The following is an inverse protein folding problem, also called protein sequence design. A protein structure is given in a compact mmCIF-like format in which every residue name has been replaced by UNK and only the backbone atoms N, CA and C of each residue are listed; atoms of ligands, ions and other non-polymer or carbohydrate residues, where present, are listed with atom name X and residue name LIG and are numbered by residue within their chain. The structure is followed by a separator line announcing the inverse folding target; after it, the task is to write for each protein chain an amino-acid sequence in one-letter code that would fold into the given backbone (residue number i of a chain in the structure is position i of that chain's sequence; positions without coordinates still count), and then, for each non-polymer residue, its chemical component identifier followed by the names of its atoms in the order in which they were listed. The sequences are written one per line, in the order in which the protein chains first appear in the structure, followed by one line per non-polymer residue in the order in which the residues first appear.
data_IF_772899466579
#
_entry.id   IF_772899466579
#
_cell.length_a   1.000
_cell.length_b   1.000
_cell.length_c   1.000
_cell.angle_alpha   90.00
_cell.angle_beta   90.00
_cell.angle_gamma   90.00
#
_symmetry.space_group_name_H-M   'P 1'
#
loop_
_entity.id
_entity.type
_entity.pdbx_description
1 polymer ?
#
# COMPACT_ATOMS: atom_id res chain seq x y z
N UNK A 1 -7.63 9.55 -21.33
CA UNK A 1 -6.58 9.62 -21.13
C UNK A 1 -6.60 10.41 -19.55
N UNK A 2 -6.03 9.59 -18.44
CA UNK A 2 -6.19 10.78 -17.37
C UNK A 2 -5.63 11.48 -17.14
N UNK A 3 -5.64 12.20 -16.22
CA UNK A 3 -5.22 13.55 -16.17
C UNK A 3 -5.08 14.67 -14.96
N UNK A 4 -4.06 15.11 -14.38
CA UNK A 4 -4.27 15.90 -13.29
C UNK A 4 -4.80 17.20 -13.65
N UNK A 5 -5.76 17.90 -12.90
CA UNK A 5 -6.34 18.87 -13.58
C UNK A 5 -6.03 20.49 -12.60
N UNK A 6 -5.97 19.91 -11.13
CA UNK A 6 -6.04 21.05 -9.98
C UNK A 6 -5.16 20.97 -8.88
N UNK A 7 -4.33 21.41 -8.72
CA UNK A 7 -3.56 21.16 -7.26
C UNK A 7 -3.94 22.65 -6.05
N UNK A 8 -4.51 22.86 -4.88
CA UNK A 8 -4.64 23.34 -3.63
C UNK A 8 -3.72 23.20 -3.17
N UNK A 9 -2.46 23.71 -2.41
CA UNK A 9 -2.01 23.87 -1.32
C UNK A 9 -2.06 24.77 -0.43
N UNK A 10 -1.83 24.47 1.15
CA UNK A 10 -1.69 25.34 2.43
C UNK A 10 -1.44 24.73 3.13
N UNK A 11 -0.35 25.76 3.71
CA UNK A 11 0.24 25.30 4.73
C UNK A 11 1.54 24.20 5.08
N UNK A 12 2.20 24.56 3.50
CA UNK A 12 3.25 22.62 3.40
C UNK A 12 4.17 23.70 3.08
N UNK A 13 5.32 23.40 4.10
CA UNK A 13 6.55 24.29 4.04
C UNK A 13 6.83 25.32 3.57
N UNK A 14 7.27 26.27 2.41
CA UNK A 14 6.83 28.07 2.18
C UNK A 14 5.60 28.40 2.00
N UNK A 15 4.49 27.20 1.65
CA UNK A 15 3.35 27.38 1.64
C UNK A 15 2.83 28.34 2.84
N UNK A 16 2.17 29.53 2.70
CA UNK A 16 1.68 29.63 4.34
C UNK A 16 0.41 28.90 4.99
N UNK A 17 -0.04 29.76 6.13
CA UNK A 17 -1.28 28.52 6.61
C UNK A 17 -2.23 29.45 6.51
N UNK A 18 -2.45 30.72 6.31
CA UNK A 18 -3.95 31.29 6.11
C UNK A 18 -4.56 31.30 5.37
N UNK A 19 -5.39 31.32 5.33
CA UNK A 19 -6.63 31.31 4.36
C UNK A 19 -6.66 31.71 2.75
N UNK A 20 -5.55 32.97 2.87
CA UNK A 20 -5.45 33.73 1.83
C UNK A 20 -4.09 33.56 0.59
N UNK A 21 -3.63 32.58 2.25
CA UNK A 21 -1.94 31.99 1.89
C UNK A 21 -2.28 30.90 0.60
N UNK A 22 -3.49 30.14 0.39
CA UNK A 22 -4.12 28.85 -0.47
C UNK A 22 -3.33 28.90 -1.84
N UNK A 23 -2.46 27.89 -2.36
CA UNK A 23 -2.36 28.67 -3.64
C UNK A 23 -2.50 27.56 -4.62
N UNK A 24 -3.09 27.98 -5.74
CA UNK A 24 -4.12 27.11 -6.78
C UNK A 24 -3.09 26.95 -7.87
N UNK A 25 -3.08 26.07 -8.47
CA UNK A 25 -2.20 25.34 -9.79
C UNK A 25 -3.13 24.83 -10.51
N UNK A 26 -3.87 25.14 -11.75
CA UNK A 26 -4.39 24.56 -12.75
C UNK A 26 -3.15 23.60 -13.83
N UNK A 27 -3.49 22.51 -14.14
CA UNK A 27 -2.10 21.90 -15.09
C UNK A 27 -2.58 22.24 -16.24
N UNK A 28 -2.06 22.01 -17.54
CA UNK A 28 -2.24 22.18 -18.47
C UNK A 28 -1.59 21.01 -19.45
N UNK A 29 -2.52 20.43 -20.57
CA UNK A 29 -2.03 19.74 -21.57
C UNK A 29 -1.35 20.66 -23.18
N UNK A 30 -0.53 20.22 -23.41
CA UNK A 30 0.47 18.80 -23.18
C UNK A 30 1.52 19.53 -22.28
N UNK A 31 1.56 20.48 -21.80
CA UNK A 31 3.14 20.63 -21.22
C UNK A 31 2.74 22.15 -19.57
N UNK A 32 3.10 21.61 -19.13
CA UNK A 32 3.06 22.69 -17.77
C UNK A 32 4.16 23.32 -17.27
N UNK A 33 4.45 24.46 -17.62
CA UNK A 33 6.04 24.68 -17.00
C UNK A 33 6.32 25.62 -15.56
N UNK A 34 6.46 24.75 -14.46
CA UNK A 34 7.11 25.77 -12.96
C UNK A 34 8.46 26.21 -13.39
N UNK A 35 8.41 27.52 -13.67
CA UNK A 35 9.80 28.41 -12.88
C UNK A 35 9.57 29.13 -11.97
N UNK A 36 11.05 29.83 -11.40
CA UNK A 36 10.57 29.84 -10.59
C UNK A 36 12.42 30.35 -9.41
N UNK A 37 12.83 31.27 -8.98
CA UNK A 37 14.10 31.00 -8.14
C UNK A 37 14.24 29.79 -7.42
N UNK A 38 15.68 29.34 -6.97
CA UNK A 38 15.88 28.52 -5.82
C UNK A 38 15.30 28.69 -4.31
N UNK A 39 14.63 27.78 -3.53
CA UNK A 39 14.13 27.72 -2.24
C UNK A 39 12.50 28.25 -2.71
N UNK A 40 11.79 28.70 -4.04
CA UNK A 40 10.85 29.38 -4.38
C UNK A 40 9.47 28.20 -3.94
N UNK A 41 9.70 26.78 -3.93
CA UNK A 41 8.78 25.52 -3.87
C UNK A 41 8.27 24.95 -4.64
N UNK A 42 9.10 24.79 -5.78
CA UNK A 42 8.90 24.00 -7.10
C UNK A 42 9.04 22.25 -6.70
N UNK A 43 9.92 22.11 -5.75
CA UNK A 43 10.15 20.54 -5.22
C UNK A 43 8.67 20.42 -4.63
N UNK A 44 8.21 21.37 -3.78
CA UNK A 44 7.29 20.84 -3.27
C UNK A 44 6.23 21.36 -3.36
N UNK A 45 5.92 21.63 -4.63
CA UNK A 45 4.59 21.35 -5.35
C UNK A 45 4.61 19.91 -6.03
N UNK A 46 5.74 19.15 -6.73
CA UNK A 46 5.74 18.15 -7.00
C UNK A 46 5.51 16.82 -5.74
N UNK A 47 6.22 17.26 -4.39
CA UNK A 47 6.04 17.17 -3.25
C UNK A 47 4.69 16.80 -3.35
N UNK A 48 3.77 17.62 -3.11
CA UNK A 48 2.32 17.72 -3.02
C UNK A 48 0.98 17.03 -4.13
N UNK A 49 1.83 17.12 -5.44
CA UNK A 49 1.30 16.18 -5.96
C UNK A 49 1.33 14.68 -5.88
N UNK A 50 2.59 14.14 -5.60
CA UNK A 50 3.11 12.66 -5.14
C UNK A 50 2.19 12.60 -3.73
N UNK A 51 2.23 13.13 -3.10
CA UNK A 51 1.41 13.13 -1.17
C UNK A 51 -0.14 13.14 -1.96
N UNK A 52 -0.32 13.76 -2.63
CA UNK A 52 -2.00 13.86 -2.95
C UNK A 52 -2.84 12.43 -3.58
N UNK A 53 -1.68 11.74 -4.52
CA UNK A 53 -2.01 11.00 -5.13
C UNK A 53 -1.95 9.31 -4.26
N UNK A 54 -0.49 9.47 -3.57
CA UNK A 54 -0.05 8.30 -2.92
C UNK A 54 -0.37 8.34 -1.54
N UNK A 55 -0.75 9.53 -0.51
CA UNK A 55 -0.42 9.38 0.68
C UNK A 55 0.82 9.48 1.41
N UNK A 56 2.01 9.72 0.69
CA UNK A 56 3.64 9.21 0.85
C UNK A 56 4.52 10.29 1.21
N UNK A 57 4.46 10.64 2.33
CA UNK A 57 5.57 12.09 2.60
C UNK A 57 6.55 12.07 2.27
N UNK A 58 7.18 13.55 2.08
CA UNK A 58 8.79 13.46 1.11
C UNK A 58 9.47 12.52 1.86
N UNK A 59 10.76 12.17 1.47
CA UNK A 59 11.87 11.98 2.07
C UNK A 59 12.63 12.58 2.65
N UNK A 60 13.19 12.46 4.17
CA UNK A 60 14.21 13.30 4.60
C UNK A 60 12.85 14.64 5.79
N UNK A 61 11.38 13.95 6.07
CA UNK A 61 10.51 15.24 6.37
C UNK A 61 10.47 14.65 7.79
N UNK A 62 11.27 14.15 8.30
CA UNK A 62 11.21 13.19 9.76
C UNK A 62 9.85 13.04 10.32
N UNK A 63 9.18 11.87 9.29
CA UNK A 63 8.08 11.40 9.64
C UNK A 63 7.04 12.51 9.46
N UNK A 64 7.08 13.25 8.26
CA UNK A 64 5.85 14.54 7.83
C UNK A 64 6.13 15.79 8.82
N UNK A 65 7.15 15.63 9.62
CA UNK A 65 6.88 17.16 10.06
C UNK A 65 7.82 18.29 9.64
N UNK A 66 8.80 18.11 8.68
CA UNK A 66 9.44 18.95 8.06
C UNK A 66 8.19 19.83 6.80
N UNK A 67 7.45 18.34 6.45
CA UNK A 67 6.49 18.59 5.21
C UNK A 67 5.57 19.77 5.75
N UNK A 68 4.62 19.83 6.30
CA UNK A 68 4.14 20.63 7.12
C UNK A 68 4.89 22.41 7.94
N UNK A 69 4.13 23.51 7.76
CA UNK A 69 4.71 24.45 7.87
C UNK A 69 5.34 24.85 9.24
N UNK A 70 6.36 24.97 9.78
CA UNK A 70 6.77 25.39 10.97
C UNK A 70 6.26 26.18 11.84
N UNK A 71 5.33 25.69 12.78
CA UNK A 71 4.40 27.00 13.76
C UNK A 71 5.58 27.84 14.50
N UNK A 72 6.82 27.45 14.68
CA UNK A 72 7.81 28.27 15.28
C UNK A 72 7.85 30.18 14.16
N UNK A 73 7.88 29.38 12.93
CA UNK A 73 8.18 31.08 12.14
C UNK A 73 6.97 31.89 12.26
N UNK A 74 5.71 31.76 12.69
CA UNK A 74 4.71 32.13 13.45
C UNK A 74 4.29 32.62 14.59
N UNK A 75 5.13 31.87 15.57
CA UNK A 75 5.12 31.78 17.04
C UNK A 75 3.64 31.44 17.40
N UNK A 76 3.20 30.34 16.52
CA UNK A 76 2.00 29.69 16.80
C UNK A 76 2.23 28.41 17.34
N UNK A 77 1.42 27.38 18.30
CA UNK A 77 1.32 26.51 18.57
C UNK A 77 1.45 25.45 17.62
N UNK A 78 0.87 25.48 16.59
CA UNK A 78 0.31 24.50 15.59
C UNK A 78 -0.02 25.40 14.16
N UNK A 79 0.60 24.38 13.32
CA UNK A 79 0.10 24.66 12.22
C UNK A 79 -0.74 23.72 11.34
N UNK A 80 -1.96 23.65 10.60
CA UNK A 80 -2.07 22.88 9.64
C UNK A 80 -1.60 22.95 8.23
N UNK A 81 -1.83 22.22 7.62
CA UNK A 81 -1.34 22.04 6.57
C UNK A 81 -2.67 21.30 5.51
N UNK A 82 -2.87 21.30 4.07
CA UNK A 82 -3.66 20.78 3.93
C UNK A 82 -3.32 20.66 1.99
N UNK A 83 -3.43 19.65 1.28
CA UNK A 83 -3.07 19.34 0.10
C UNK A 83 -4.59 18.75 -0.59
N UNK A 84 -5.06 19.36 -1.34
CA UNK A 84 -5.76 19.39 -2.10
C UNK A 84 -5.75 19.32 -3.83
N UNK A 85 -6.08 17.82 -4.16
CA UNK A 85 -5.43 17.30 -5.71
C UNK A 85 -6.86 16.75 -6.48
N UNK A 86 -7.13 17.41 -7.57
CA UNK A 86 -8.00 16.68 -8.15
C UNK A 86 -7.61 16.85 -9.66
N UNK A 87 -7.74 14.85 -9.61
CA UNK A 87 -7.93 14.59 -11.26
C UNK A 87 -9.14 13.92 -11.92
N UNK A 88 -8.75 13.90 -13.36
CA UNK A 88 -9.65 13.36 -14.23
C UNK A 88 -9.20 11.82 -14.64
N UNK A 89 -10.24 11.00 -14.41
CA UNK A 89 -10.15 9.75 -14.66
C UNK A 89 -10.55 9.47 -16.39
N UNK A 90 -10.01 7.93 -16.96
CA UNK A 90 -10.06 7.92 -18.17
C UNK A 90 -11.41 7.63 -18.80
N UNK A 91 -12.54 7.83 -17.83
CA UNK A 91 -13.99 7.97 -18.22
C UNK A 91 -14.20 9.46 -18.08
N UNK A 92 -13.62 10.24 -17.97
CA UNK A 92 -13.51 11.71 -18.12
C UNK A 92 -14.74 12.28 -16.45
N UNK A 93 -14.53 11.58 -15.43
CA UNK A 93 -15.30 11.71 -13.87
C UNK A 93 -13.92 12.29 -13.16
N UNK A 94 -14.49 12.82 -12.85
CA UNK A 94 -13.12 14.07 -11.23
C UNK A 94 -13.39 12.91 -9.95
N UNK A 95 -12.24 12.65 -9.97
CA UNK A 95 -11.73 12.36 -7.92
C UNK A 95 -11.20 13.73 -7.48
N UNK A 96 -11.46 14.19 -6.95
CA UNK A 96 -10.42 14.81 -5.67
C UNK A 96 -10.53 14.55 -4.21
N UNK A 97 -8.68 13.82 -4.10
CA UNK A 97 -8.13 14.02 -2.65
C UNK A 97 -8.13 15.54 -2.35
N UNK A 98 -8.33 15.09 -1.00
CA UNK A 98 -7.85 16.07 -0.02
C UNK A 98 -7.73 15.44 1.42
N UNK A 99 -6.91 15.74 1.93
CA UNK A 99 -5.63 15.58 2.51
C UNK A 99 -5.05 16.66 3.70
N UNK A 100 -5.64 16.90 4.85
CA UNK A 100 -4.95 17.46 6.01
C UNK A 100 -3.94 16.60 6.80
N UNK A 101 -3.61 17.95 7.63
CA UNK A 101 -2.54 17.48 8.39
C UNK A 101 -2.42 18.41 9.18
N UNK A 102 -1.21 17.86 10.90
CA UNK A 102 -1.24 19.10 11.32
C UNK A 102 0.14 18.84 12.32
N UNK A 103 1.04 20.09 12.36
CA UNK A 103 2.17 19.64 13.48
C UNK A 103 1.53 20.56 14.87
N UNK A 104 2.31 19.98 15.79
CA UNK A 104 1.83 21.01 17.14
C UNK A 104 3.21 20.93 18.10
N UNK A 105 3.90 21.76 18.18
CA UNK A 105 4.93 21.93 19.41
C UNK A 105 4.51 21.67 20.59
N UNK A 106 5.22 20.57 21.02
CA UNK A 106 5.49 20.51 22.22
C UNK A 106 6.45 21.63 22.91
N UNK A 107 5.83 21.41 24.08
CA UNK A 107 6.61 22.18 25.21
C UNK A 107 8.06 22.06 25.48
N UNK A 108 8.72 23.12 25.71
CA UNK A 108 10.43 23.50 25.61
C UNK A 108 11.31 22.45 25.50
N UNK A 109 11.53 22.12 24.64
CA UNK A 109 12.78 21.00 24.03
C UNK A 109 12.12 19.80 23.51
N UNK A 110 11.03 19.63 23.31
CA UNK A 110 10.32 18.55 22.78
C UNK A 110 10.49 18.88 21.39
N UNK A 111 10.78 17.38 20.77
CA UNK A 111 10.26 17.62 19.01
C UNK A 111 8.69 17.53 18.93
N UNK A 112 8.53 17.98 17.73
CA UNK A 112 7.10 18.52 17.15
C UNK A 112 6.37 17.30 16.61
N UNK A 113 4.77 17.31 17.09
CA UNK A 113 3.95 16.06 16.54
C UNK A 113 3.54 16.27 15.65
N UNK A 114 4.06 15.75 14.65
CA UNK A 114 3.14 15.64 13.30
C UNK A 114 1.58 14.63 13.81
N UNK A 115 0.60 14.67 12.91
CA UNK A 115 -0.13 13.86 12.87
C UNK A 115 -1.33 14.06 11.81
N UNK A 116 -1.50 13.16 10.73
CA UNK A 116 -2.60 13.11 9.64
C UNK A 116 -3.87 12.89 10.51
N UNK A 117 -4.44 13.94 10.05
CA UNK A 117 -6.07 14.32 10.15
C UNK A 117 -6.79 13.73 8.83
N UNK A 118 -8.17 13.91 9.26
CA UNK A 118 -9.52 13.04 8.33
C UNK A 118 -8.97 13.78 7.00
N UNK A 119 -9.38 12.75 6.06
CA UNK A 119 -8.88 13.17 4.44
C UNK A 119 -10.41 12.72 3.93
N UNK A 120 -10.78 13.16 2.90
CA UNK A 120 -11.66 13.13 2.21
C UNK A 120 -11.63 13.30 0.76
N UNK A 121 -12.46 12.06 0.20
CA UNK A 121 -12.22 11.95 -1.69
C UNK A 121 -13.60 12.52 -2.05
N UNK A 122 -13.34 13.11 -2.92
CA UNK A 122 -14.98 13.36 -3.41
C UNK A 122 -14.92 12.75 -5.10
N UNK A 123 -16.02 11.92 -5.46
CA UNK A 123 -16.26 11.68 -6.80
C UNK A 123 -16.87 12.33 -7.95
N UNK A 124 -17.05 12.69 -8.28
CA UNK A 124 -18.16 13.23 -9.38
C UNK A 124 -18.21 12.46 -11.00
N UNK A 125 -19.11 12.63 -11.30
CA UNK A 125 -19.74 11.92 -12.46
C UNK A 125 -19.55 13.28 -13.24
N UNK A 126 -19.32 13.10 -14.80
CA UNK A 126 -19.02 14.58 -14.66
C UNK A 126 -20.31 14.71 -16.31
N UNK A 127 -20.63 13.52 -16.66
CA UNK A 127 -22.35 13.29 -17.28
C UNK A 127 -23.03 13.40 -16.69
N UNK A 128 -23.43 12.96 -15.41
CA UNK A 128 -24.97 12.97 -14.84
C UNK A 128 -24.63 14.26 -13.99
N UNK A 129 -23.95 14.56 -13.05
CA UNK A 129 -23.84 15.69 -12.50
C UNK A 129 -23.60 14.98 -11.27
N UNK A 130 -23.52 13.89 -10.54
CA UNK A 130 -23.57 13.29 -9.34
C UNK A 130 -22.48 13.12 -8.53
N UNK A 131 -22.87 13.76 -7.43
CA UNK A 131 -21.08 13.94 -6.33
C UNK A 131 -21.56 12.75 -5.70
N UNK A 132 -20.37 12.02 -4.94
CA UNK A 132 -20.18 11.04 -3.92
C UNK A 132 -18.88 11.85 -3.55
N UNK A 133 -19.04 12.07 -1.98
CA UNK A 133 -18.37 12.51 -1.38
C UNK A 133 -18.12 10.81 0.17
N UNK A 134 -16.79 10.57 0.20
CA UNK A 134 -16.51 9.68 1.23
C UNK A 134 -16.16 10.30 2.05
N UNK A 135 -16.47 10.83 3.63
CA UNK A 135 -15.72 11.51 4.82
C UNK A 135 -14.79 10.46 5.76
N UNK A 136 -14.13 10.58 5.74
CA UNK A 136 -13.09 9.69 6.91
C UNK A 136 -13.60 7.88 5.74
N UNK A 137 -13.03 7.88 4.56
CA UNK A 137 -12.26 6.41 4.56
C UNK A 137 -10.91 6.44 4.88
N UNK A 138 -10.77 5.11 4.77
CA UNK A 138 -9.13 4.49 5.33
C UNK A 138 -8.36 5.73 4.30
N UNK A 139 -6.88 5.87 4.83
CA UNK A 139 -5.76 6.40 4.32
C UNK A 139 -5.60 5.44 2.72
N UNK A 140 -5.72 3.71 3.07
CA UNK A 140 -5.30 2.83 2.19
C UNK A 140 -6.48 2.79 0.90
N UNK A 141 -8.24 3.58 1.22
CA UNK A 141 -8.85 3.47 0.42
C UNK A 141 -8.64 5.03 -0.63
N UNK A 142 -8.54 5.70 0.11
CA UNK A 142 -8.06 6.78 -1.03
C UNK A 142 -7.14 6.83 -1.60
N UNK A 143 -5.93 5.98 -1.02
CA UNK A 143 -4.79 5.86 -1.80
C UNK A 143 -5.25 4.94 -3.48
N UNK A 144 -5.78 4.07 -3.33
CA UNK A 144 -6.23 3.13 -3.80
C UNK A 144 -6.92 3.64 -5.04
N UNK A 145 -8.26 4.66 -4.54
CA UNK A 145 -8.71 5.38 -5.10
C UNK A 145 -8.45 6.27 -6.19
N UNK A 146 -7.11 7.13 -6.24
CA UNK A 146 -6.62 8.13 -6.66
C UNK A 146 -5.46 7.38 -7.61
N UNK A 147 -5.05 6.09 -7.38
CA UNK A 147 -4.40 5.67 -8.53
C UNK A 147 -4.90 4.67 -9.13
N UNK A 148 -6.49 4.09 -9.40
CA UNK A 148 -7.87 4.01 -9.71
C UNK A 148 -7.81 4.49 -11.06
N UNK A 149 -8.18 6.28 -10.34
CA UNK A 149 -8.51 7.33 -11.26
C UNK A 149 -7.38 7.66 -12.09
N UNK A 150 -6.05 7.54 -11.45
CA UNK A 150 -5.34 7.92 -12.45
C UNK A 150 -4.52 7.05 -13.51
N UNK A 151 -5.07 5.46 -13.11
CA UNK A 151 -5.03 3.92 -13.75
C UNK A 151 -3.64 3.76 -14.20
N UNK A 152 -2.68 4.28 -12.70
CA UNK A 152 -1.10 3.60 -12.73
C UNK A 152 -1.30 3.07 -11.32
N UNK A 153 -0.19 2.34 -10.83
CA UNK A 153 0.56 1.75 -9.81
C UNK A 153 0.59 2.67 -9.03
N UNK A 154 0.58 2.57 -7.47
CA UNK A 154 1.31 3.54 -6.75
C UNK A 154 2.94 3.62 -7.05
N UNK A 155 3.58 2.04 -7.53
CA UNK A 155 4.70 1.93 -7.60
C UNK A 155 5.48 3.15 -8.53
N UNK A 156 4.74 2.78 -10.01
CA UNK A 156 5.10 3.58 -11.06
C UNK A 156 4.24 5.57 -11.24
N UNK A 157 3.38 5.98 -9.89
CA UNK A 157 3.36 6.83 -9.21
C UNK A 157 4.90 7.69 -8.64
N UNK A 158 5.59 6.70 -7.80
CA UNK A 158 6.34 7.14 -6.74
C UNK A 158 7.69 6.85 -7.48
N UNK A 159 8.13 5.69 -8.40
CA UNK A 159 9.31 6.00 -8.91
C UNK A 159 9.69 6.05 -9.75
N UNK A 160 8.44 6.89 -11.08
CA UNK A 160 8.59 6.90 -12.49
C UNK A 160 7.72 8.23 -12.37
N UNK A 161 6.72 8.54 -12.22
CA UNK A 161 5.80 10.35 -12.61
C UNK A 161 6.55 10.94 -11.33
N UNK A 162 6.53 11.01 -10.45
CA UNK A 162 6.84 11.48 -9.37
C UNK A 162 8.29 11.24 -8.68
N UNK A 163 9.19 10.83 -9.45
CA UNK A 163 10.42 10.50 -8.30
C UNK A 163 10.58 11.16 -7.95
N UNK A 164 11.21 11.02 -6.73
CA UNK A 164 11.72 12.43 -5.97
C UNK A 164 13.64 12.66 -6.31
N UNK A 165 13.08 13.86 -6.40
CA UNK A 165 14.69 14.58 -7.01
C UNK A 165 16.01 13.78 -6.25
N UNK A 166 16.06 13.41 -5.30
CA UNK A 166 17.26 12.93 -4.64
C UNK A 166 17.21 11.35 -5.06
N UNK A 167 15.97 10.32 -5.34
CA UNK A 167 16.36 9.24 -5.59
C UNK A 167 16.51 9.06 -7.27
N UNK A 168 16.48 10.32 -8.07
CA UNK A 168 16.04 9.97 -9.68
C UNK A 168 17.15 9.43 -10.23
N UNK A 169 18.22 8.85 -9.36
CA UNK A 169 19.66 8.07 -10.15
C UNK A 169 18.93 6.68 -9.97
N UNK A 170 18.12 6.33 -9.23
CA UNK A 170 17.40 5.12 -9.09
C UNK A 170 17.60 4.08 -10.16
N UNK A 171 17.69 4.36 -11.19
CA UNK A 171 18.53 3.10 -12.39
C UNK A 171 19.73 2.57 -12.30
N UNK A 172 20.31 3.58 -11.94
CA UNK A 172 21.74 3.11 -11.41
C UNK A 172 22.33 2.79 -10.33
N UNK A 173 20.84 2.52 -9.25
CA UNK A 173 21.72 1.74 -7.63
C UNK A 173 22.14 0.31 -8.05
N UNK A 174 22.65 -0.55 -6.95
CA UNK A 174 22.82 -1.77 -7.14
C UNK A 174 21.55 -2.99 -7.12
N UNK A 175 22.48 -3.63 -8.30
CA UNK A 175 21.05 -4.75 -8.94
C UNK A 175 19.72 -5.43 -7.64
N UNK A 176 20.69 -5.32 -6.44
CA UNK A 176 19.58 -5.87 -5.17
C UNK A 176 18.10 -4.48 -5.21
N UNK A 177 18.66 -3.31 -5.40
CA UNK A 177 17.76 -2.42 -4.96
C UNK A 177 16.78 -2.07 -6.14
N UNK A 178 17.53 -2.23 -6.81
CA UNK A 178 17.14 -1.75 -9.09
C UNK A 178 15.84 -3.10 -8.71
N UNK A 179 16.44 -3.94 -8.71
CA UNK A 179 15.38 -5.38 -8.27
C UNK A 179 13.96 -5.08 -8.21
N UNK A 180 14.22 -4.60 -6.86
CA UNK A 180 13.20 -4.46 -5.70
C UNK A 180 12.35 -2.99 -6.48
N UNK A 181 12.71 -2.29 -6.96
CA UNK A 181 11.68 -1.10 -7.70
C UNK A 181 11.06 -1.58 -8.84
N UNK A 182 12.28 -2.48 -9.84
CA UNK A 182 11.59 -3.17 -10.75
C UNK A 182 10.27 -4.47 -10.39
N UNK A 183 10.53 -4.92 -9.57
CA UNK A 183 9.74 -5.82 -8.88
C UNK A 183 8.32 -5.45 -8.28
N UNK A 184 8.50 -3.85 -7.95
CA UNK A 184 7.08 -3.35 -7.03
C UNK A 184 6.13 -2.52 -8.61
N UNK A 185 7.42 -2.19 -9.90
CA UNK A 185 6.77 -1.52 -10.63
C UNK A 185 5.92 -2.45 -11.68
N UNK A 186 6.72 -3.70 -11.58
CA UNK A 186 5.32 -4.81 -12.73
C UNK A 186 4.92 -5.68 -12.01
N UNK A 187 4.74 -5.31 -10.20
CA UNK A 187 3.82 -6.15 -9.75
C UNK A 187 4.24 -7.23 -9.49
N UNK A 188 5.28 -7.74 -9.70
CA UNK A 188 5.42 -9.20 -10.00
C UNK A 188 5.82 -10.16 -8.13
N UNK A 189 6.15 -8.98 -7.02
CA UNK A 189 5.83 -9.46 -5.56
C UNK A 189 4.68 -9.98 -5.56
N UNK A 190 3.47 -9.50 -6.10
CA UNK A 190 2.55 -10.59 -6.01
C UNK A 190 2.16 -11.94 -6.33
N UNK A 191 2.81 -12.46 -7.29
CA UNK A 191 3.04 -13.58 -7.99
C UNK A 191 4.46 -14.24 -7.21
N UNK A 192 4.99 -13.40 -6.78
CA UNK A 192 5.71 -14.36 -6.17
C UNK A 192 5.39 -15.22 -4.75
N UNK A 193 4.76 -14.31 -4.43
CA UNK A 193 3.99 -14.78 -2.84
C UNK A 193 3.41 -15.71 -3.17
N UNK A 194 2.49 -15.31 -3.98
CA UNK A 194 0.94 -16.55 -4.08
C UNK A 194 2.11 -18.04 -5.02
N UNK A 195 3.47 -18.02 -5.77
CA UNK A 195 4.25 -18.96 -6.34
C UNK A 195 4.44 -19.79 -4.46
N UNK A 196 5.16 -19.14 -4.10
CA UNK A 196 5.42 -19.58 -2.87
C UNK A 196 4.59 -20.01 -2.29
N UNK A 197 3.67 -19.54 -1.84
CA UNK A 197 2.01 -20.30 -1.31
C UNK A 197 1.85 -21.75 -1.40
N UNK A 198 1.85 -21.76 -2.88
CA UNK A 198 1.65 -23.21 -4.03
C UNK A 198 2.56 -23.94 -3.37
N UNK A 199 4.38 -23.55 -3.17
CA UNK A 199 4.97 -24.51 -3.13
C UNK A 199 5.05 -24.76 -1.57
N UNK A 200 4.56 -23.70 -0.40
CA UNK A 200 4.47 -24.63 0.70
C UNK A 200 3.45 -25.71 1.04
N UNK A 201 2.23 -25.19 0.07
CA UNK A 201 0.83 -26.42 0.48
C UNK A 201 1.29 -27.87 -0.31
N UNK A 202 1.88 -27.89 -1.55
CA UNK A 202 2.62 -28.82 -2.13
C UNK A 202 3.33 -29.72 -1.23
N UNK A 203 3.72 -29.05 -0.73
CA UNK A 203 5.39 -29.47 0.54
C UNK A 203 4.05 -30.35 1.57
N UNK A 204 3.38 -29.47 1.98
CA UNK A 204 2.53 -29.89 3.06
C UNK A 204 1.38 -30.93 2.63
N UNK A 205 0.96 -31.24 1.46
CA UNK A 205 0.47 -32.20 0.97
C UNK A 205 1.16 -33.47 0.60
N UNK A 206 2.55 -33.67 0.70
CA UNK A 206 3.86 -34.36 0.27
C UNK A 206 3.98 -34.88 1.71
N UNK A 207 3.77 -33.90 2.61
CA UNK A 207 4.30 -34.66 3.72
C UNK A 207 3.09 -35.20 4.11
N UNK A 208 1.68 -34.85 4.53
CA UNK A 208 0.44 -35.56 4.97
C UNK A 208 0.44 -36.75 3.71
N UNK A 209 0.83 -36.94 3.09
CA UNK A 209 0.57 -38.51 2.09
C UNK A 209 1.67 -39.36 2.19
N UNK A 210 2.61 -39.18 2.97
CA UNK A 210 3.67 -39.67 3.40
C UNK A 210 3.17 -40.27 4.86
N UNK A 211 2.61 -39.39 5.63
CA UNK A 211 2.26 -39.60 6.66
C UNK A 211 1.03 -40.51 6.79
N UNK A 212 0.32 -40.66 5.91
CA UNK A 212 -1.02 -41.88 5.60
C UNK A 212 -0.47 -43.03 5.06
N UNK A 213 0.55 -43.33 4.13
CA UNK A 213 1.05 -44.54 3.55
C UNK A 213 1.62 -44.69 4.51
N UNK A 214 2.48 -43.81 5.63
CA UNK A 214 2.94 -44.89 6.82
C UNK A 214 2.32 -45.54 7.50
N UNK A 215 1.09 -44.86 8.15
CA UNK A 215 -0.08 -45.49 8.63
C UNK A 215 -0.52 -46.25 7.90
N UNK A 216 -0.99 -46.55 6.80
CA UNK A 216 -1.47 -47.48 6.04
C UNK A 216 -0.63 -48.87 6.12
N UNK A 217 0.21 -48.82 6.41
CA UNK A 217 1.73 -49.78 6.27
C UNK A 217 1.59 -50.53 7.92
N UNK A 218 1.51 -50.14 8.56
CA UNK A 218 1.25 -49.86 9.78
C UNK A 218 0.20 -50.82 10.15
N UNK A 219 -1.11 -50.52 9.65
CA UNK A 219 -2.54 -51.04 9.29
C UNK A 219 -2.54 -52.20 9.16
N UNK A 220 -1.93 -52.16 7.95
CA UNK A 220 -1.94 -53.73 6.70
C UNK A 220 -1.21 -54.72 7.71
N UNK A 221 0.06 -54.04 8.40
CA UNK A 221 1.09 -55.12 9.44
C UNK A 221 -0.06 -55.98 10.24
N UNK A 222 -0.84 -54.85 11.45
CA UNK A 222 -1.81 -55.38 12.10
C UNK A 222 -2.46 -56.48 11.75
N UNK A 223 -3.32 -55.88 10.38
CA UNK A 223 -4.60 -56.93 9.86
C UNK A 223 -3.86 -58.19 9.91
N UNK A 224 -2.68 -57.98 9.24
CA UNK A 224 -2.41 -59.40 8.39
C UNK A 224 -1.76 -60.02 10.10
N UNK A 225 -1.06 -59.82 10.80
CA UNK A 225 -0.71 -60.41 12.62
C UNK A 225 -2.48 -60.62 13.21
N UNK A 226 -3.33 -59.75 12.66
CA UNK A 226 -4.99 -60.23 13.81
C UNK A 226 -5.49 -61.44 12.74
N UNK A 227 -5.65 -62.08 11.35
CA UNK A 227 -5.61 -63.03 10.61
C UNK A 227 -4.83 -64.37 10.92
N UNK A 228 -3.57 -64.01 10.92
CA UNK A 228 -2.96 -65.15 11.51
C UNK A 228 -3.56 -65.97 13.12
N UNK A 229 -3.93 -64.99 13.88
CA UNK A 229 -4.18 -65.29 15.16
C UNK A 229 -5.23 -65.83 15.02
N UNK A 230 -6.46 -65.36 14.10
CA UNK A 230 -7.51 -65.92 14.31
C UNK A 230 -7.40 -67.22 13.80
N UNK A 231 -6.62 -67.67 12.47
CA UNK A 231 -6.89 -68.99 12.28
C UNK A 231 -6.15 -69.76 13.17
N UNK A 232 -5.24 -68.91 13.85
CA UNK A 232 -4.27 -70.02 15.14
C UNK A 232 -5.53 -70.37 16.00
N UNK A 233 -6.38 -69.50 16.34
CA UNK A 233 -7.66 -69.90 17.32
C UNK A 233 -8.63 -70.64 16.96
N UNK A 234 -8.95 -70.48 15.86
CA UNK A 234 -9.92 -71.48 14.55
C UNK A 234 -9.48 -73.37 14.60
N UNK A 235 -7.99 -73.45 15.00
CA UNK A 235 -7.84 -74.65 14.45
C UNK A 235 -7.42 -75.06 16.01
N UNK A 236 -7.20 -73.92 16.96
CA UNK A 236 -7.72 -74.66 18.60
C UNK A 236 -8.93 -75.08 18.46
N UNK A 237 -10.16 -74.49 18.45
CA UNK A 237 -10.95 -74.71 18.31
C UNK A 237 -11.84 -75.92 18.05
N UNK A 238 -11.41 -76.01 16.40
CA UNK A 238 -11.59 -77.59 15.80
C UNK A 238 -10.21 -78.45 16.83
N UNK A 239 -9.61 -78.75 16.84
CA UNK A 239 -9.05 -79.42 18.14
C UNK A 239 -9.65 -79.87 18.65
N UNK A 240 -10.11 -78.78 19.78
CA UNK A 240 -10.69 -79.48 21.38
C UNK A 240 -12.04 -79.90 21.04
N UNK A 241 -12.52 -79.76 19.86
CA UNK A 241 -13.94 -80.67 19.27
C UNK A 241 -13.46 -81.62 18.87
N UNK A 242 -12.46 -82.06 18.68
CA UNK A 242 -12.36 -83.67 17.78
C UNK A 242 -11.51 -83.99 18.70
N UNK A 243 -11.60 -84.07 20.24
CA UNK A 243 -11.13 -84.84 21.32
C UNK A 243 -11.95 -84.81 22.50
N UNK A 244 -13.17 -84.49 21.98
CA UNK A 244 -14.55 -84.57 22.75
C UNK A 244 -15.13 -85.54 22.62
N UNK A 245 -15.16 -86.32 21.80
CA UNK A 245 -16.48 -87.54 21.23
C UNK A 245 -15.43 -88.92 21.58
#
# INVERSE_FOLDING_TARGET
MSTISKLEIRGIRSFGVESGDVQKIKFQSPLTLIVGQNGCGKTTIIECLKYGLTGEVPPGTDRGKAFVHDPKIFSTVESMGQVKLMVTDFTGNRVTATRSMKVSQKGRGQQPKFETLDSVVTMENVATGEKTTLSRPRAADINNEMCDAMGVSKAIINNVIFCHQEDSNWPLEEPKELKKKFDAIFGTTEYNRVIEKLIKISKEYNDRQKEKAGDLKLLENIKSQAEVKHLQLQKVDKAGRTNSL
#
